data_IF_130915567151
#
_entry.id   IF_130915567151
#
_cell.length_a   1.000
_cell.length_b   1.000
_cell.length_c   1.000
_cell.angle_alpha   90.00
_cell.angle_beta   90.00
_cell.angle_gamma   90.00
#
_symmetry.space_group_name_H-M   'P 1'
#
loop_
_entity.id
_entity.type
_entity.pdbx_description
1 polymer ?
#
# COMPACT_ATOMS: atom_id res chain seq x y z
N UNK A 1 -15.26 1.08 14.36
CA UNK A 1 -14.17 0.62 13.34
C UNK A 1 -12.93 0.93 14.38
N UNK A 2 -11.74 0.33 14.01
CA UNK A 2 -10.66 0.40 14.15
C UNK A 2 -9.96 1.77 13.64
N UNK A 3 -9.44 2.32 14.95
CA UNK A 3 -8.85 3.52 14.83
C UNK A 3 -7.27 3.22 14.31
N UNK A 4 -6.50 2.30 14.94
CA UNK A 4 -5.60 1.48 14.79
C UNK A 4 -5.25 1.27 12.97
N UNK A 5 -6.27 0.26 12.62
CA UNK A 5 -6.19 0.74 10.69
C UNK A 5 -6.03 1.45 10.27
N UNK A 6 -7.04 2.65 10.35
CA UNK A 6 -7.31 3.85 9.68
C UNK A 6 -5.68 4.66 9.94
N UNK A 7 -5.22 4.56 10.92
CA UNK A 7 -3.44 5.14 11.35
C UNK A 7 -2.82 4.64 10.48
N UNK A 8 -2.45 3.43 10.11
CA UNK A 8 -1.86 2.33 9.35
C UNK A 8 -1.93 3.08 7.90
N UNK A 9 -3.11 2.91 7.62
CA UNK A 9 -3.58 3.51 6.31
C UNK A 9 -2.68 5.11 5.89
N UNK A 10 -3.05 5.95 6.93
CA UNK A 10 -2.56 7.06 6.71
C UNK A 10 -0.69 7.27 6.58
N UNK A 11 -0.35 6.06 7.54
CA UNK A 11 1.06 6.29 7.82
C UNK A 11 1.45 5.75 6.20
N UNK A 12 0.79 4.65 6.13
CA UNK A 12 1.52 3.76 4.97
C UNK A 12 0.97 4.93 3.47
N UNK A 13 0.23 5.51 3.43
CA UNK A 13 0.18 6.49 2.52
C UNK A 13 1.44 7.84 2.02
N UNK A 14 1.64 7.94 3.71
CA UNK A 14 2.79 9.11 3.63
C UNK A 14 3.93 8.06 3.39
N UNK A 15 4.35 7.47 3.69
CA UNK A 15 5.84 6.66 2.98
C UNK A 15 5.97 6.63 1.80
N UNK A 16 4.57 5.64 1.36
CA UNK A 16 4.66 5.89 -0.36
C UNK A 16 4.89 7.20 -0.90
N UNK A 17 3.80 8.02 -0.57
CA UNK A 17 4.32 9.06 -0.86
C UNK A 17 5.24 9.84 -1.28
N UNK A 18 6.20 10.02 0.40
CA UNK A 18 7.51 10.50 -0.17
C UNK A 18 8.68 9.62 -0.47
N UNK A 19 8.60 8.12 -0.47
CA UNK A 19 9.51 7.26 -0.68
C UNK A 19 9.41 6.77 -1.85
N UNK A 20 8.75 7.15 -3.09
CA UNK A 20 8.45 6.97 -4.55
C UNK A 20 10.03 6.89 -5.41
N UNK A 21 9.97 6.07 -6.33
CA UNK A 21 10.97 6.36 -7.41
C UNK A 21 10.30 7.22 -8.51
N UNK A 22 11.37 7.75 -9.40
CA UNK A 22 11.33 8.93 -10.27
C UNK A 22 11.01 7.70 -11.37
N UNK A 23 10.56 6.62 -11.74
CA UNK A 23 9.87 5.69 -12.69
C UNK A 23 8.51 5.41 -12.28
N UNK A 24 8.13 5.55 -10.98
CA UNK A 24 7.22 4.80 -10.85
C UNK A 24 6.29 5.73 -9.98
N UNK A 25 6.61 6.89 -10.16
CA UNK A 25 5.68 8.35 -10.20
C UNK A 25 4.28 8.39 -9.57
N UNK A 26 3.75 7.89 -10.91
CA UNK A 26 1.99 7.56 -10.99
C UNK A 26 1.66 6.75 -9.75
N UNK A 27 2.02 5.90 -9.96
CA UNK A 27 1.28 5.10 -8.83
C UNK A 27 1.71 5.07 -7.09
N UNK A 28 2.98 5.49 -6.94
CA UNK A 28 3.58 6.20 -5.63
C UNK A 28 2.75 6.96 -5.44
N UNK A 29 2.53 8.42 -5.97
CA UNK A 29 1.84 9.78 -5.54
C UNK A 29 0.47 9.46 -5.39
N UNK A 30 0.14 9.21 -6.55
CA UNK A 30 -1.60 8.54 -6.48
C UNK A 30 -1.96 7.37 -5.40
N UNK A 31 -1.44 6.64 -5.10
CA UNK A 31 -1.65 5.65 -4.27
C UNK A 31 -1.48 5.95 -3.16
N UNK A 32 -0.17 6.34 -2.76
CA UNK A 32 -0.49 7.33 -1.61
C UNK A 32 -1.20 8.64 -0.96
N UNK A 33 -1.74 9.46 -1.87
CA UNK A 33 -2.75 10.41 -1.54
C UNK A 33 -4.08 9.57 -1.30
N UNK A 34 -4.39 8.21 -2.16
CA UNK A 34 -5.79 7.34 -1.86
C UNK A 34 -5.55 7.25 -0.22
N UNK A 35 -4.58 6.26 0.10
CA UNK A 35 -4.32 6.04 1.38
C UNK A 35 -4.10 6.66 2.51
N UNK A 36 -3.49 7.78 2.24
CA UNK A 36 -4.03 8.93 3.32
C UNK A 36 -5.54 9.31 3.30
N UNK A 37 -6.20 9.76 2.39
CA UNK A 37 -7.45 10.21 2.10
C UNK A 37 -8.61 9.18 2.62
N UNK A 38 -8.15 8.31 2.59
CA UNK A 38 -9.03 6.80 2.35
C UNK A 38 -8.92 6.74 4.44
N UNK A 39 -7.40 6.82 4.77
CA UNK A 39 -7.25 6.93 6.32
C UNK A 39 -8.32 8.13 7.04
N UNK A 40 -7.87 8.78 6.34
CA UNK A 40 -8.43 10.69 7.09
C UNK A 40 -10.11 10.39 7.16
N UNK A 41 -10.77 9.92 6.49
CA UNK A 41 -11.67 9.71 6.18
C UNK A 41 -12.54 8.69 7.17
N UNK A 42 -11.80 7.27 7.32
CA UNK A 42 -12.32 6.18 8.35
C UNK A 42 -11.97 7.39 9.82
N UNK A 43 -10.46 7.55 9.76
CA UNK A 43 -10.50 8.73 11.29
C UNK A 43 -11.61 9.39 11.86
N UNK A 44 -11.89 10.41 10.85
CA UNK A 44 -13.12 11.52 10.57
C UNK A 44 -14.30 11.07 10.92
N UNK A 45 -14.45 9.65 11.19
CA UNK A 45 -16.10 8.74 10.69
C UNK A 45 -16.91 9.53 10.08
N UNK A 46 -16.31 9.67 8.57
CA UNK A 46 -17.47 10.52 7.97
C UNK A 46 -17.68 9.23 6.61
N UNK A 47 -17.04 8.36 6.71
CA UNK A 47 -17.62 7.14 6.36
C UNK A 47 -18.33 6.30 7.06
N UNK A 48 -19.74 6.60 6.85
CA UNK A 48 -21.17 5.63 7.79
C UNK A 48 -21.43 4.52 7.08
N UNK A 49 -21.47 3.91 5.98
CA UNK A 49 -21.57 3.56 5.18
C UNK A 49 -20.83 2.04 5.19
N UNK A 50 -20.90 1.47 5.16
CA UNK A 50 -20.15 0.12 5.50
C UNK A 50 -19.71 -1.04 3.67
N UNK A 51 -20.73 -0.40 3.25
CA UNK A 51 -20.42 -0.78 1.85
C UNK A 51 -19.51 0.32 1.18
N UNK A 52 -19.30 1.81 1.27
CA UNK A 52 -18.59 2.09 0.52
C UNK A 52 -16.85 1.67 1.15
N UNK A 53 -17.15 1.69 2.67
CA UNK A 53 -15.76 0.80 3.00
C UNK A 53 -15.08 0.05 2.92
N UNK A 54 -15.89 -0.98 2.68
CA UNK A 54 -15.52 -1.95 2.13
C UNK A 54 -15.45 -2.25 0.70
N UNK A 55 -15.82 -1.35 -0.37
CA UNK A 55 -15.64 -0.66 -1.76
C UNK A 55 -14.12 0.32 -1.77
N UNK A 56 -13.72 0.93 -0.94
CA UNK A 56 -12.42 1.88 -0.95
C UNK A 56 -11.21 0.52 -0.27
N UNK A 57 -11.82 0.03 0.68
CA UNK A 57 -11.08 -1.27 0.69
C UNK A 57 -10.42 -1.91 0.11
N UNK A 58 -11.11 -2.28 -0.85
CA UNK A 58 -10.98 -3.62 -1.92
C UNK A 58 -9.78 -2.39 -2.56
N UNK A 59 -10.06 -1.40 -3.04
CA UNK A 59 -9.65 -0.38 -4.29
C UNK A 59 -7.93 -0.15 -3.36
N UNK A 60 -7.67 -0.06 -2.34
CA UNK A 60 -6.81 -0.06 -1.63
C UNK A 60 -5.89 -1.46 -1.83
N UNK A 61 -6.61 -2.40 -1.57
CA UNK A 61 -5.74 -3.58 -1.83
C UNK A 61 -5.13 -3.93 -3.58
N UNK A 62 -6.14 -3.59 -4.86
CA UNK A 62 -5.32 -3.63 -5.46
C UNK A 62 -4.25 -2.34 -5.83
N UNK A 63 -4.31 -1.46 -5.34
CA UNK A 63 -3.16 -0.03 -4.94
C UNK A 63 -1.79 -1.08 -4.48
N UNK A 64 -2.29 -2.28 -3.03
CA UNK A 64 -0.98 -2.89 -2.98
C UNK A 64 -0.63 -3.55 -3.47
N UNK A 65 -1.46 -4.25 -4.20
CA UNK A 65 -0.78 -5.58 -5.16
C UNK A 65 -0.37 -5.12 -6.68
N UNK A 66 -0.63 -3.85 -7.09
CA UNK A 66 0.21 -3.26 -7.93
C UNK A 66 1.68 -2.65 -7.57
N UNK A 67 1.71 -2.58 -6.51
CA UNK A 67 3.60 -2.28 -5.86
C UNK A 67 4.13 -3.03 -6.27
N UNK A 68 3.58 -4.61 -5.22
CA UNK A 68 4.45 -5.74 -5.32
C UNK A 68 4.63 -6.11 -6.44
N UNK A 69 3.77 -6.14 -7.68
CA UNK A 69 3.63 -6.51 -8.75
C UNK A 69 5.12 -5.46 -9.86
N UNK A 70 5.02 -3.89 -9.37
CA UNK A 70 6.33 -3.42 -9.91
C UNK A 70 7.58 -3.51 -9.32
N UNK A 71 7.49 -4.06 -8.16
CA UNK A 71 8.92 -3.66 -7.65
C UNK A 71 9.28 -5.64 -7.63
N UNK A 72 8.58 -6.39 -7.73
CA UNK A 72 8.66 -7.68 -7.77
C UNK A 72 9.49 -7.69 -9.56
N UNK A 73 9.28 -7.21 -9.90
CA UNK A 73 9.83 -7.30 -11.59
C UNK A 73 11.12 -7.04 -11.58
N UNK A 74 11.11 -5.66 -10.66
CA UNK A 74 12.62 -5.44 -10.25
C UNK A 74 13.61 -6.49 -9.74
N UNK A 75 13.09 -7.20 -8.84
CA UNK A 75 14.04 -8.05 -8.29
C UNK A 75 14.81 -9.36 -8.99
N UNK A 76 13.97 -9.47 -10.26
CA UNK A 76 14.38 -10.51 -11.54
C UNK A 76 15.71 -10.12 -11.96
N UNK A 77 15.31 -8.77 -12.41
CA UNK A 77 16.30 -7.80 -12.74
C UNK A 77 17.77 -7.73 -12.20
N UNK A 78 18.24 -7.44 -10.87
CA UNK A 78 18.98 -7.78 -10.15
C UNK A 78 19.68 -9.10 -10.25
N UNK A 79 19.49 -9.73 -10.27
CA UNK A 79 20.27 -10.84 -9.87
C UNK A 79 21.19 -11.19 -11.67
N UNK A 80 20.87 -10.70 -12.31
CA UNK A 80 21.83 -10.23 -13.36
C UNK A 80 23.00 -9.33 -13.34
N UNK A 81 22.82 -8.47 -12.33
CA UNK A 81 23.40 -6.83 -12.15
C UNK A 81 24.61 -7.21 -10.28
N UNK A 82 24.29 -8.18 -10.03
CA UNK A 82 24.65 -7.87 -8.15
C UNK A 82 26.14 -7.81 -8.59
N UNK A 83 26.92 -9.04 -10.12
CA UNK A 83 27.97 -9.39 -10.10
C UNK A 83 29.01 -8.10 -10.81
N UNK A 84 28.17 -6.95 -11.54
CA UNK A 84 28.86 -5.85 -11.73
C UNK A 84 28.89 -4.94 -10.61
N UNK A 85 27.81 -4.40 -9.70
CA UNK A 85 27.68 -3.51 -8.36
C UNK A 85 29.18 -3.65 -7.42
N UNK A 86 29.74 -4.58 -7.81
CA UNK A 86 31.12 -4.53 -6.64
C UNK A 86 32.37 -4.09 -8.06
N UNK A 87 31.77 -4.15 -9.27
CA UNK A 87 33.08 -3.91 -9.98
C UNK A 87 33.03 -2.22 -10.88
N UNK A 88 32.29 -1.52 -10.17
CA UNK A 88 31.75 -0.26 -10.92
C UNK A 88 31.41 0.79 -10.05
N UNK A 89 32.17 0.67 -8.98
CA UNK A 89 32.61 1.94 -8.09
C UNK A 89 32.28 3.35 -8.71
N UNK A 90 32.78 3.69 -9.82
CA UNK A 90 33.64 4.96 -9.91
C UNK A 90 32.85 5.77 -11.14
N UNK A 91 31.46 5.41 -11.48
CA UNK A 91 30.29 6.25 -12.04
C UNK A 91 29.04 6.79 -11.71
N UNK A 92 28.75 8.27 -11.32
CA UNK A 92 27.97 8.18 -10.57
C UNK A 92 26.66 7.75 -10.77
N UNK A 93 26.53 6.56 -12.02
CA UNK A 93 25.15 5.59 -12.18
C UNK A 93 25.15 4.27 -11.51
N UNK A 94 26.26 3.87 -11.06
CA UNK A 94 26.67 2.79 -10.01
C UNK A 94 25.62 2.83 -8.82
N UNK A 95 25.96 3.83 -7.92
CA UNK A 95 25.41 4.06 -6.87
C UNK A 95 23.76 3.98 -6.84
N UNK A 96 23.16 4.90 -7.76
CA UNK A 96 22.32 5.11 -7.85
C UNK A 96 21.36 3.41 -8.22
N UNK A 97 21.84 2.42 -8.57
CA UNK A 97 20.67 1.38 -9.17
C UNK A 97 21.71 0.42 -7.76
N UNK A 98 22.49 0.70 -7.22
CA UNK A 98 22.44 0.03 -5.62
C UNK A 98 21.83 0.06 -4.34
N UNK A 99 21.44 1.49 -4.47
CA UNK A 99 20.44 1.74 -3.48
C UNK A 99 18.98 1.72 -4.04
N UNK A 100 18.48 1.42 -5.36
CA UNK A 100 17.88 0.64 -5.75
C UNK A 100 17.33 -0.74 -5.44
N UNK A 101 18.10 -1.64 -4.79
CA UNK A 101 18.41 -3.03 -4.40
C UNK A 101 18.40 -3.08 -3.03
N UNK A 102 18.17 -2.12 -2.53
CA UNK A 102 18.07 -1.45 -0.80
C UNK A 102 16.13 -1.22 -0.83
N UNK A 103 15.77 -0.73 -1.58
CA UNK A 103 14.28 -0.29 -1.38
C UNK A 103 13.01 -0.90 -2.15
N UNK A 104 13.66 -1.71 -3.08
CA UNK A 104 12.71 -2.84 -3.54
C UNK A 104 11.79 -3.42 -2.93
N UNK A 105 13.11 -4.08 -2.08
CA UNK A 105 12.21 -5.25 -0.87
C UNK A 105 11.52 -4.64 0.01
N UNK A 106 12.09 -3.58 0.39
CA UNK A 106 10.74 -2.69 1.41
C UNK A 106 9.75 -2.28 0.78
N UNK A 107 9.70 -1.46 -0.53
CA UNK A 107 8.10 -1.30 -1.30
C UNK A 107 7.70 -2.39 -1.30
N UNK A 108 7.78 -3.88 -1.51
CA UNK A 108 7.20 -5.13 -1.58
C UNK A 108 6.64 -5.05 -0.22
N UNK A 109 7.47 -5.36 0.78
CA UNK A 109 6.72 -5.28 1.87
C UNK A 109 5.70 -4.29 2.08
N UNK A 110 5.81 -2.80 1.93
CA UNK A 110 4.62 -2.25 2.05
C UNK A 110 3.80 -2.41 1.11
N UNK A 111 3.48 -3.14 0.28
CA UNK A 111 2.52 -3.41 -0.74
C UNK A 111 2.07 -4.50 0.38
N UNK A 112 2.60 -5.45 0.59
CA UNK A 112 2.10 -6.85 1.59
C UNK A 112 1.01 -6.09 2.37
N UNK A 113 2.00 -5.21 3.79
CA UNK A 113 0.87 -4.11 4.58
C UNK A 113 -0.16 -3.30 4.14
N UNK A 114 0.01 -2.87 2.92
CA UNK A 114 -1.18 -2.19 2.57
C UNK A 114 -2.20 -3.00 1.82
N UNK A 115 -1.97 -4.90 1.43
CA UNK A 115 -2.73 -5.53 1.18
C UNK A 115 -3.35 -5.70 2.71
N UNK A 116 -2.95 -6.37 3.51
CA UNK A 116 -3.39 -6.88 4.95
C UNK A 116 -4.59 -5.74 5.27
N UNK A 117 -3.71 -4.69 6.16
CA UNK A 117 -4.44 -3.66 6.35
C UNK A 117 -5.91 -3.38 6.04
N UNK A 118 -5.72 -3.62 4.73
CA UNK A 118 -6.92 -3.06 4.15
C UNK A 118 -7.99 -3.82 3.91
N UNK A 119 -7.65 -5.48 3.64
CA UNK A 119 -8.11 -6.61 4.31
C UNK A 119 -8.87 -6.75 5.16
N UNK A 120 -8.40 -6.49 6.51
CA UNK A 120 -8.55 -6.37 7.67
C UNK A 120 -9.76 -5.61 7.99
N UNK A 121 -9.34 -4.17 7.73
CA UNK A 121 -10.53 -2.77 7.21
C UNK A 121 -12.00 -3.49 6.85
N UNK A 122 -11.65 -4.34 5.24
CA UNK A 122 -12.97 -4.17 4.84
C UNK A 122 -13.18 -5.85 5.41
N UNK A 123 -12.79 -6.59 5.74
CA UNK A 123 -13.85 -7.56 6.64
C UNK A 123 -14.39 -7.62 8.14
N UNK A 124 -13.47 -6.69 8.53
CA UNK A 124 -14.55 -5.80 9.58
C UNK A 124 -16.01 -5.23 9.61
N UNK A 125 -15.59 -4.67 8.54
CA UNK A 125 -16.68 -3.45 7.78
C UNK A 125 -17.59 -4.61 7.31
N UNK A 126 -17.84 -5.44 6.64
CA UNK A 126 -18.50 -6.69 6.08
C UNK A 126 -19.44 -7.04 7.33
N UNK A 127 -18.60 -7.81 8.53
CA UNK A 127 -19.08 -8.42 9.74
C UNK A 127 -19.94 -7.50 10.33
N UNK A 128 -19.28 -6.26 10.38
CA UNK A 128 -20.32 -5.37 10.74
C UNK A 128 -22.01 -4.97 10.12
N UNK A 129 -21.68 -5.34 9.03
CA UNK A 129 -22.94 -4.90 7.55
C UNK A 129 -23.75 -6.27 8.35
N UNK A 130 -23.06 -7.36 8.13
CA UNK A 130 -24.10 -8.67 8.50
C UNK A 130 -24.87 -9.20 9.81
N UNK A 131 -24.12 -8.37 10.58
CA UNK A 131 -24.74 -8.16 11.87
C UNK A 131 -25.46 -7.11 11.90
N UNK A 132 -25.69 -6.30 11.53
CA UNK A 132 -26.57 -4.80 11.21
C UNK A 132 -27.77 -5.49 10.55
N UNK A 133 -27.78 -6.22 9.17
CA UNK A 133 -28.39 -6.80 8.41
C UNK A 133 -29.39 -7.39 8.79
N UNK A 134 -28.55 -8.95 9.67
CA UNK A 134 -29.20 -9.82 10.77
C UNK A 134 -30.36 -8.83 12.07
N UNK A 135 -29.98 -8.10 12.34
CA UNK A 135 -30.48 -7.60 13.42
C UNK A 135 -31.90 -6.79 12.70
N UNK A 136 -31.73 -6.01 11.90
CA UNK A 136 -33.03 -5.61 11.27
C UNK A 136 -34.16 -6.52 10.75
N UNK A 137 -33.99 -7.57 10.49
CA UNK A 137 -34.66 -9.11 9.91
C UNK A 137 -35.48 -9.50 11.07
N UNK A 138 -34.97 -9.55 12.56
CA UNK A 138 -35.46 -10.27 13.42
C UNK A 138 -36.23 -9.05 14.26
N UNK A 139 -37.32 -7.77 13.66
CA UNK A 139 -38.17 -6.97 14.87
C UNK A 139 -38.96 -6.60 13.95
#
# INVERSE_FOLDING_TARGET
>A
MDKNLAIANVVLGIIIFCFHDPETKTVGICGGIYLMVFGLLLISSKLKNNVIIVGLGIKAVLIGIAFISIYSKSLDSYLGLLDDCQLISTIIYGLKQCDRIAWDPIMIVLGCLIVIVNLLLSAKAFVSKDTNDNLKTIV
#
